data_IF_005528812182
#
_entry.id   IF_005528812182
#
_cell.length_a   1.000
_cell.length_b   1.000
_cell.length_c   1.000
_cell.angle_alpha   90.00
_cell.angle_beta   90.00
_cell.angle_gamma   90.00
#
_symmetry.space_group_name_H-M   'P 1'
#
loop_
_entity.id
_entity.type
_entity.pdbx_description
1 polymer ?
2 non-polymer ?
3 non-polymer ?
4 non-polymer ?
5 water ?
#
# COMPACT_ATOMS: atom_id res chain seq x y z
N UNK A 11 2.49 -25.74 0.28
CA UNK A 11 3.49 -26.11 1.32
C UNK A 11 4.73 -26.70 0.65
N UNK A 12 5.35 -25.92 -0.24
CA UNK A 12 6.53 -26.35 -0.98
C UNK A 12 7.12 -25.16 -1.75
N UNK A 13 7.82 -24.29 -1.01
CA UNK A 13 8.62 -23.22 -1.60
C UNK A 13 7.72 -22.15 -2.22
N UNK A 14 6.43 -22.16 -1.87
CA UNK A 14 5.48 -21.19 -2.41
C UNK A 14 5.39 -20.00 -1.44
N UNK A 15 5.51 -18.78 -1.99
CA UNK A 15 5.53 -17.57 -1.20
C UNK A 15 4.31 -16.72 -1.57
N UNK A 16 3.21 -16.91 -0.82
CA UNK A 16 1.94 -16.26 -1.10
C UNK A 16 1.64 -15.22 -0.03
N UNK A 17 1.03 -14.10 -0.45
CA UNK A 17 0.57 -13.06 0.44
C UNK A 17 -0.70 -13.52 1.15
N UNK A 18 -0.78 -13.24 2.45
CA UNK A 18 -1.94 -13.55 3.25
C UNK A 18 -2.16 -12.43 4.27
N UNK A 19 -3.33 -12.42 4.90
CA UNK A 19 -3.61 -11.39 5.89
C UNK A 19 -4.50 -11.96 6.98
N UNK A 20 -4.39 -11.35 8.15
CA UNK A 20 -5.20 -11.67 9.31
C UNK A 20 -6.00 -10.42 9.65
N UNK A 21 -7.33 -10.57 9.65
CA UNK A 21 -8.24 -9.45 9.80
C UNK A 21 -8.87 -9.54 11.19
N UNK A 22 -8.52 -8.60 12.07
CA UNK A 22 -9.14 -8.43 13.36
C UNK A 22 -9.85 -7.07 13.39
N UNK A 23 -11.18 -7.09 13.49
CA UNK A 23 -11.98 -5.86 13.44
C UNK A 23 -11.42 -4.85 12.45
N UNK A 24 -11.24 -5.28 11.19
CA UNK A 24 -11.01 -4.42 10.03
C UNK A 24 -9.55 -4.02 9.88
N UNK A 25 -8.73 -4.15 10.93
CA UNK A 25 -7.30 -3.92 10.82
C UNK A 25 -6.63 -5.18 10.30
N UNK A 26 -5.76 -5.05 9.29
CA UNK A 26 -5.20 -6.21 8.61
C UNK A 26 -3.70 -6.29 8.86
N UNK A 27 -3.27 -7.45 9.35
CA UNK A 27 -1.86 -7.83 9.36
C UNK A 27 -1.57 -8.65 8.11
N UNK A 28 -0.60 -8.22 7.30
CA UNK A 28 -0.23 -8.99 6.12
C UNK A 28 1.05 -9.77 6.40
N UNK A 29 1.20 -10.91 5.70
CA UNK A 29 2.37 -11.76 5.84
C UNK A 29 2.59 -12.62 4.60
N UNK A 30 3.71 -13.36 4.60
CA UNK A 30 4.09 -14.25 3.53
C UNK A 30 3.98 -15.67 4.06
N UNK A 31 3.17 -16.50 3.39
CA UNK A 31 3.03 -17.90 3.76
C UNK A 31 4.12 -18.70 3.06
N UNK A 32 4.88 -19.45 3.85
CA UNK A 32 5.79 -20.47 3.34
C UNK A 32 5.56 -21.75 4.14
N UNK A 33 4.94 -22.75 3.51
CA UNK A 33 4.66 -24.01 4.18
C UNK A 33 3.60 -23.84 5.26
N UNK A 34 3.92 -24.25 6.49
CA UNK A 34 3.02 -24.16 7.62
C UNK A 34 3.36 -22.96 8.49
N UNK A 35 4.06 -21.96 7.92
CA UNK A 35 4.51 -20.81 8.69
C UNK A 35 4.23 -19.51 7.94
N UNK A 36 4.13 -18.42 8.70
CA UNK A 36 3.87 -17.09 8.18
C UNK A 36 5.02 -16.17 8.58
N UNK A 37 5.58 -15.45 7.60
CA UNK A 37 6.55 -14.40 7.87
C UNK A 37 5.82 -13.07 7.83
N UNK A 38 6.08 -12.23 8.84
CA UNK A 38 5.42 -10.94 8.96
C UNK A 38 6.32 -10.01 9.76
N UNK A 39 5.99 -8.72 9.74
CA UNK A 39 6.74 -7.73 10.52
C UNK A 39 6.46 -7.96 12.00
N UNK A 40 7.52 -7.86 12.80
CA UNK A 40 7.43 -8.15 14.22
C UNK A 40 6.98 -6.87 14.91
N UNK A 41 5.68 -6.57 14.82
CA UNK A 41 5.14 -5.35 15.40
C UNK A 41 3.63 -5.45 15.61
N UNK A 42 3.18 -5.05 16.81
CA UNK A 42 1.78 -4.82 17.10
C UNK A 42 1.51 -3.31 17.23
N UNK A 43 2.49 -2.50 16.84
CA UNK A 43 2.42 -1.05 16.94
C UNK A 43 2.74 -0.46 15.57
N UNK A 44 1.71 -0.29 14.74
CA UNK A 44 1.91 0.11 13.36
C UNK A 44 2.27 1.59 13.33
N UNK A 45 1.87 2.35 14.36
CA UNK A 45 2.22 3.76 14.44
C UNK A 45 3.74 3.92 14.53
N UNK A 46 4.37 3.21 15.47
CA UNK A 46 5.80 3.36 15.65
C UNK A 46 6.56 2.78 14.45
N UNK A 47 6.13 1.62 13.96
CA UNK A 47 6.76 1.01 12.79
C UNK A 47 6.74 1.97 11.59
N UNK A 48 5.58 2.58 11.32
CA UNK A 48 5.42 3.47 10.18
C UNK A 48 6.21 4.77 10.39
N UNK A 49 6.17 5.32 11.61
CA UNK A 49 6.83 6.58 11.91
C UNK A 49 8.35 6.42 11.83
N UNK A 50 8.88 5.28 12.29
CA UNK A 50 10.32 5.04 12.25
C UNK A 50 10.76 4.49 10.90
N UNK A 51 9.85 3.79 10.21
CA UNK A 51 10.18 3.15 8.95
C UNK A 51 11.13 1.96 9.11
N UNK A 52 11.10 1.33 10.29
CA UNK A 52 12.01 0.24 10.60
C UNK A 52 11.27 -0.92 11.24
N UNK A 53 11.64 -2.15 10.85
CA UNK A 53 11.04 -3.34 11.43
C UNK A 53 11.94 -4.56 11.21
N UNK A 54 11.80 -5.52 12.11
CA UNK A 54 12.33 -6.85 11.89
C UNK A 54 11.17 -7.76 11.56
N UNK A 55 11.52 -8.95 11.07
CA UNK A 55 10.55 -9.97 10.73
C UNK A 55 10.49 -11.04 11.81
N UNK A 56 9.34 -11.72 11.88
CA UNK A 56 9.19 -12.91 12.68
C UNK A 56 8.48 -13.97 11.85
N UNK A 57 8.61 -15.21 12.32
CA UNK A 57 8.01 -16.39 11.71
C UNK A 57 7.08 -17.02 12.75
N UNK A 58 5.82 -17.25 12.38
CA UNK A 58 4.86 -17.90 13.27
C UNK A 58 4.16 -19.02 12.51
N UNK A 59 3.44 -19.87 13.27
CA UNK A 59 2.73 -21.00 12.70
C UNK A 59 1.47 -20.51 11.99
N UNK A 60 1.25 -21.02 10.77
CA UNK A 60 0.04 -20.73 10.02
C UNK A 60 -1.17 -21.25 10.79
N UNK A 61 -2.25 -20.47 10.78
CA UNK A 61 -3.50 -20.86 11.39
C UNK A 61 -4.64 -20.53 10.42
N UNK A 62 -5.85 -20.98 10.75
CA UNK A 62 -7.02 -20.80 9.90
C UNK A 62 -7.45 -19.33 9.86
N UNK A 63 -6.96 -18.52 10.81
CA UNK A 63 -7.27 -17.10 10.85
C UNK A 63 -6.75 -16.38 9.60
N UNK A 64 -5.66 -16.90 9.03
CA UNK A 64 -5.01 -16.26 7.91
C UNK A 64 -5.77 -16.55 6.62
N UNK A 65 -5.94 -15.50 5.80
CA UNK A 65 -6.60 -15.61 4.52
C UNK A 65 -5.56 -15.46 3.42
N UNK A 66 -5.42 -16.48 2.59
CA UNK A 66 -4.42 -16.49 1.53
C UNK A 66 -4.99 -15.72 0.34
N UNK A 67 -4.16 -14.84 -0.24
CA UNK A 67 -4.43 -14.24 -1.53
C UNK A 67 -3.73 -15.08 -2.60
N UNK A 68 -4.47 -16.04 -3.16
CA UNK A 68 -3.92 -17.08 -4.03
C UNK A 68 -3.42 -16.48 -5.34
N UNK A 69 -3.82 -15.25 -5.66
CA UNK A 69 -3.41 -14.56 -6.87
C UNK A 69 -2.38 -13.47 -6.56
N UNK A 70 -1.84 -13.47 -5.34
CA UNK A 70 -0.76 -12.57 -4.94
C UNK A 70 0.38 -13.39 -4.35
N UNK A 71 1.62 -13.00 -4.68
CA UNK A 71 2.80 -13.72 -4.23
C UNK A 71 4.05 -12.87 -4.50
N UNK A 72 4.89 -12.72 -3.46
CA UNK A 72 6.01 -11.81 -3.50
C UNK A 72 7.30 -12.60 -3.67
N UNK A 73 7.65 -12.91 -4.94
CA UNK A 73 8.73 -13.83 -5.28
C UNK A 73 9.97 -13.02 -5.66
N UNK A 74 10.45 -12.24 -4.69
CA UNK A 74 11.49 -11.24 -4.91
C UNK A 74 12.81 -11.65 -4.27
N UNK A 75 12.82 -12.78 -3.55
CA UNK A 75 13.97 -13.18 -2.75
C UNK A 75 13.86 -14.68 -2.41
N UNK A 76 15.00 -15.28 -2.05
CA UNK A 76 15.03 -16.66 -1.59
C UNK A 76 14.69 -16.73 -0.10
N UNK A 77 13.90 -17.75 0.24
CA UNK A 77 13.31 -17.90 1.56
C UNK A 77 14.41 -18.00 2.61
N UNK A 78 15.53 -18.66 2.27
CA UNK A 78 16.60 -18.87 3.24
C UNK A 78 17.12 -17.53 3.79
N UNK A 79 17.09 -16.49 2.96
CA UNK A 79 17.58 -15.19 3.38
C UNK A 79 16.63 -14.56 4.39
N UNK A 80 15.32 -14.78 4.21
CA UNK A 80 14.32 -14.29 5.16
C UNK A 80 14.40 -15.08 6.46
N UNK A 81 14.66 -16.38 6.40
CA UNK A 81 14.84 -17.21 7.57
C UNK A 81 16.04 -16.69 8.39
N UNK A 82 17.14 -16.41 7.68
CA UNK A 82 18.34 -15.83 8.30
C UNK A 82 18.04 -14.47 8.92
N UNK A 83 17.25 -13.63 8.25
CA UNK A 83 16.88 -12.32 8.77
C UNK A 83 16.06 -12.45 10.06
N UNK A 84 15.14 -13.43 10.11
CA UNK A 84 14.35 -13.65 11.31
C UNK A 84 15.27 -14.09 12.44
N UNK A 85 16.16 -15.04 12.14
CA UNK A 85 17.05 -15.60 13.15
C UNK A 85 18.02 -14.52 13.66
N UNK A 86 18.48 -13.63 12.78
CA UNK A 86 19.48 -12.64 13.12
C UNK A 86 18.85 -11.40 13.77
N UNK A 87 17.53 -11.28 13.70
CA UNK A 87 16.77 -10.14 14.21
C UNK A 87 17.18 -8.85 13.50
N UNK A 88 17.49 -8.97 12.20
CA UNK A 88 17.87 -7.81 11.40
C UNK A 88 16.72 -6.82 11.24
N UNK A 89 17.05 -5.53 11.46
CA UNK A 89 16.09 -4.44 11.36
C UNK A 89 16.21 -3.83 9.96
N UNK A 90 15.11 -3.88 9.20
CA UNK A 90 15.08 -3.44 7.81
C UNK A 90 14.44 -2.06 7.70
N UNK A 91 14.82 -1.31 6.66
CA UNK A 91 14.05 -0.18 6.18
C UNK A 91 12.82 -0.69 5.44
N UNK A 92 11.63 -0.33 5.94
CA UNK A 92 10.37 -0.77 5.37
C UNK A 92 9.53 0.45 4.98
N UNK A 93 10.22 1.51 4.52
CA UNK A 93 9.58 2.78 4.21
C UNK A 93 9.90 3.26 2.79
N UNK A 94 10.08 2.34 1.85
CA UNK A 94 10.35 2.73 0.47
C UNK A 94 9.07 3.34 -0.13
N UNK A 95 9.20 4.40 -0.92
CA UNK A 95 8.04 5.00 -1.56
C UNK A 95 7.76 4.26 -2.87
N UNK A 96 6.67 4.64 -3.55
CA UNK A 96 6.21 3.98 -4.75
C UNK A 96 7.25 4.03 -5.87
N UNK A 97 8.05 5.11 -5.93
CA UNK A 97 9.02 5.29 -7.00
C UNK A 97 10.11 4.23 -6.86
N UNK A 98 10.56 4.02 -5.62
CA UNK A 98 11.58 3.02 -5.33
C UNK A 98 11.04 1.62 -5.56
N UNK A 99 9.81 1.33 -5.10
CA UNK A 99 9.18 0.03 -5.33
C UNK A 99 9.08 -0.21 -6.83
N UNK A 100 8.59 0.80 -7.57
CA UNK A 100 8.40 0.68 -9.01
C UNK A 100 9.73 0.39 -9.71
N UNK A 101 10.80 1.08 -9.32
CA UNK A 101 12.10 0.86 -9.94
C UNK A 101 12.59 -0.55 -9.62
N UNK A 102 12.37 -1.00 -8.38
CA UNK A 102 12.76 -2.35 -7.96
C UNK A 102 12.02 -3.41 -8.77
N UNK A 103 10.70 -3.26 -8.97
CA UNK A 103 9.89 -4.36 -9.51
C UNK A 103 9.76 -4.27 -11.02
N UNK A 104 9.85 -3.06 -11.61
CA UNK A 104 9.71 -2.89 -13.05
C UNK A 104 11.03 -2.55 -13.73
N UNK A 105 12.09 -2.29 -12.95
CA UNK A 105 13.40 -1.98 -13.52
C UNK A 105 14.33 -3.18 -13.49
N UNK A 106 15.60 -2.96 -13.84
CA UNK A 106 16.58 -4.04 -13.92
C UNK A 106 17.86 -3.69 -13.15
N UNK A 107 17.76 -2.81 -12.16
CA UNK A 107 18.87 -2.53 -11.27
C UNK A 107 19.07 -3.69 -10.31
N UNK A 108 20.34 -3.91 -9.91
CA UNK A 108 20.68 -4.95 -8.96
C UNK A 108 19.94 -4.70 -7.64
N UNK A 109 19.52 -5.79 -7.02
CA UNK A 109 18.71 -5.75 -5.81
C UNK A 109 19.33 -6.75 -4.85
N UNK A 110 19.98 -6.25 -3.81
CA UNK A 110 20.55 -7.09 -2.77
C UNK A 110 19.42 -7.85 -2.06
N UNK A 111 19.78 -8.91 -1.35
CA UNK A 111 18.82 -9.68 -0.56
C UNK A 111 18.20 -8.78 0.50
N UNK A 112 19.02 -7.91 1.11
CA UNK A 112 18.52 -6.97 2.11
C UNK A 112 17.52 -5.99 1.51
N UNK A 113 17.81 -5.44 0.33
CA UNK A 113 16.89 -4.55 -0.35
C UNK A 113 15.61 -5.28 -0.74
N UNK A 114 15.73 -6.53 -1.19
CA UNK A 114 14.58 -7.32 -1.61
C UNK A 114 13.64 -7.56 -0.42
N UNK A 115 14.22 -7.85 0.75
CA UNK A 115 13.41 -8.13 1.93
C UNK A 115 12.79 -6.82 2.42
N UNK A 116 13.56 -5.74 2.41
CA UNK A 116 13.05 -4.42 2.74
C UNK A 116 11.88 -4.00 1.85
N UNK A 117 11.93 -4.38 0.56
CA UNK A 117 10.86 -4.10 -0.39
C UNK A 117 9.59 -4.83 0.01
N UNK A 118 9.72 -6.13 0.31
CA UNK A 118 8.58 -6.92 0.72
C UNK A 118 8.05 -6.41 2.08
N UNK A 119 8.94 -6.03 2.99
CA UNK A 119 8.55 -5.44 4.25
C UNK A 119 7.76 -4.14 4.08
N UNK A 120 8.17 -3.32 3.12
CA UNK A 120 7.48 -2.07 2.80
C UNK A 120 6.04 -2.37 2.34
N UNK A 121 5.91 -3.39 1.48
CA UNK A 121 4.62 -3.76 0.94
C UNK A 121 3.72 -4.25 2.07
N UNK A 122 4.26 -5.07 2.99
CA UNK A 122 3.49 -5.56 4.12
C UNK A 122 3.01 -4.40 4.98
N UNK A 123 3.91 -3.44 5.26
CA UNK A 123 3.61 -2.33 6.14
C UNK A 123 2.56 -1.42 5.51
N UNK A 124 2.77 -1.09 4.24
CA UNK A 124 1.90 -0.18 3.52
C UNK A 124 0.49 -0.74 3.45
N UNK A 125 0.38 -2.05 3.16
CA UNK A 125 -0.91 -2.72 3.10
C UNK A 125 -1.60 -2.66 4.47
N UNK A 126 -0.85 -2.94 5.55
CA UNK A 126 -1.43 -2.91 6.89
C UNK A 126 -1.83 -1.49 7.30
N UNK A 127 -0.99 -0.52 6.95
CA UNK A 127 -1.23 0.88 7.28
C UNK A 127 -2.47 1.38 6.55
N UNK A 128 -2.68 0.95 5.30
CA UNK A 128 -3.83 1.42 4.54
C UNK A 128 -5.12 0.91 5.19
N UNK A 129 -5.08 -0.28 5.82
CA UNK A 129 -6.26 -0.84 6.46
C UNK A 129 -6.67 -0.07 7.73
N UNK A 130 -5.76 0.74 8.29
CA UNK A 130 -6.07 1.46 9.52
C UNK A 130 -6.84 2.75 9.24
N UNK A 131 -6.77 3.24 8.00
CA UNK A 131 -7.29 4.56 7.67
C UNK A 131 -8.81 4.53 7.82
N UNK A 132 -9.30 5.27 8.82
CA UNK A 132 -10.72 5.31 9.16
C UNK A 132 -11.43 6.32 8.24
N UNK B 15 -16.59 8.35 2.38
CA UNK B 15 -15.31 7.88 1.76
C UNK B 15 -15.53 6.46 1.24
N UNK B 16 -15.94 6.35 -0.03
CA UNK B 16 -16.12 5.05 -0.68
C UNK B 16 -14.99 4.83 -1.68
N UNK B 17 -14.05 3.95 -1.32
CA UNK B 17 -12.98 3.54 -2.23
C UNK B 17 -13.54 2.53 -3.22
N UNK B 18 -13.17 2.68 -4.50
CA UNK B 18 -13.64 1.80 -5.56
C UNK B 18 -12.55 1.64 -6.62
N UNK B 19 -12.72 0.72 -7.56
CA UNK B 19 -11.72 0.53 -8.61
C UNK B 19 -12.35 0.11 -9.93
N UNK B 20 -11.62 0.41 -11.02
CA UNK B 20 -11.83 -0.16 -12.34
C UNK B 20 -10.78 -1.22 -12.62
N UNK B 21 -11.22 -2.41 -13.05
CA UNK B 21 -10.34 -3.46 -13.52
C UNK B 21 -9.78 -3.07 -14.89
N UNK B 22 -8.46 -2.86 -14.95
CA UNK B 22 -7.74 -2.58 -16.17
C UNK B 22 -6.80 -3.74 -16.51
N UNK B 23 -7.20 -4.94 -16.07
CA UNK B 23 -6.59 -6.19 -16.52
C UNK B 23 -5.29 -6.50 -15.78
N UNK B 24 -4.25 -5.70 -16.06
CA UNK B 24 -2.96 -5.82 -15.41
C UNK B 24 -2.96 -5.16 -14.04
N UNK B 25 -3.81 -4.12 -13.86
CA UNK B 25 -3.95 -3.50 -12.55
C UNK B 25 -5.38 -3.04 -12.33
N UNK B 26 -5.61 -2.55 -11.11
CA UNK B 26 -6.85 -1.92 -10.70
C UNK B 26 -6.59 -0.43 -10.50
N UNK B 27 -7.40 0.39 -11.15
CA UNK B 27 -7.34 1.84 -11.03
C UNK B 27 -8.36 2.27 -9.99
N UNK B 28 -7.90 2.94 -8.92
CA UNK B 28 -8.74 3.27 -7.78
C UNK B 28 -9.26 4.69 -7.86
N UNK B 29 -10.37 4.91 -7.15
CA UNK B 29 -11.00 6.21 -7.04
C UNK B 29 -11.84 6.31 -5.77
N UNK B 30 -12.22 7.55 -5.44
CA UNK B 30 -13.10 7.84 -4.32
C UNK B 30 -14.45 8.27 -4.90
N UNK B 31 -15.51 7.55 -4.51
CA UNK B 31 -16.85 7.85 -4.97
C UNK B 31 -17.46 8.90 -4.03
N UNK B 32 -17.94 10.00 -4.64
CA UNK B 32 -18.70 11.02 -3.94
C UNK B 32 -19.92 11.33 -4.82
N UNK B 33 -21.10 10.88 -4.37
CA UNK B 33 -22.33 11.05 -5.12
C UNK B 33 -22.31 10.24 -6.42
N UNK B 34 -22.53 10.91 -7.55
CA UNK B 34 -22.57 10.28 -8.85
C UNK B 34 -21.25 10.48 -9.59
N UNK B 35 -20.16 10.79 -8.86
CA UNK B 35 -18.87 11.07 -9.48
C UNK B 35 -17.74 10.37 -8.74
N UNK B 36 -16.60 10.22 -9.43
CA UNK B 36 -15.45 9.51 -8.90
C UNK B 36 -14.22 10.41 -9.01
N UNK B 37 -13.50 10.60 -7.90
CA UNK B 37 -12.23 11.29 -7.89
C UNK B 37 -11.11 10.27 -7.95
N UNK B 38 -10.10 10.52 -8.79
CA UNK B 38 -9.06 9.54 -9.08
C UNK B 38 -7.83 10.27 -9.60
N UNK B 39 -6.72 9.55 -9.71
CA UNK B 39 -5.54 10.04 -10.40
C UNK B 39 -5.85 10.04 -11.89
N UNK B 40 -5.35 11.07 -12.58
CA UNK B 40 -5.54 11.19 -14.02
C UNK B 40 -4.47 10.36 -14.71
N UNK B 41 -4.68 9.04 -14.74
CA UNK B 41 -3.68 8.12 -15.27
C UNK B 41 -4.33 6.83 -15.73
N UNK B 42 -3.91 6.35 -16.91
CA UNK B 42 -4.22 4.99 -17.35
C UNK B 42 -2.95 4.15 -17.37
N UNK B 43 -1.85 4.69 -16.82
CA UNK B 43 -0.55 4.06 -16.92
C UNK B 43 0.08 4.00 -15.53
N UNK B 44 -0.07 2.85 -14.87
CA UNK B 44 0.36 2.69 -13.49
C UNK B 44 1.89 2.73 -13.40
N UNK B 45 2.55 2.25 -14.47
CA UNK B 45 4.00 2.21 -14.49
C UNK B 45 4.57 3.62 -14.41
N UNK B 46 4.07 4.52 -15.28
CA UNK B 46 4.60 5.87 -15.35
C UNK B 46 4.27 6.61 -14.06
N UNK B 47 3.02 6.48 -13.58
CA UNK B 47 2.59 7.20 -12.39
C UNK B 47 3.44 6.77 -11.19
N UNK B 48 3.66 5.46 -11.06
CA UNK B 48 4.40 4.93 -9.92
C UNK B 48 5.88 5.31 -10.02
N UNK B 49 6.45 5.22 -11.23
CA UNK B 49 7.86 5.51 -11.46
C UNK B 49 8.15 6.99 -11.20
N UNK B 50 7.22 7.89 -11.58
CA UNK B 50 7.44 9.32 -11.39
C UNK B 50 6.96 9.78 -10.01
N UNK B 51 6.00 9.05 -9.42
CA UNK B 51 5.39 9.45 -8.16
C UNK B 51 4.54 10.72 -8.27
N UNK B 52 4.02 11.01 -9.47
CA UNK B 52 3.37 12.27 -9.77
C UNK B 52 2.11 12.03 -10.59
N UNK B 53 1.05 12.80 -10.30
CA UNK B 53 -0.19 12.75 -11.06
C UNK B 53 -1.01 14.01 -10.83
N UNK B 54 -1.85 14.32 -11.82
CA UNK B 54 -2.99 15.20 -11.64
C UNK B 54 -4.16 14.38 -11.12
N UNK B 55 -5.19 15.06 -10.63
CA UNK B 55 -6.44 14.43 -10.25
C UNK B 55 -7.50 14.72 -11.31
N UNK B 56 -8.48 13.81 -11.42
CA UNK B 56 -9.59 14.00 -12.33
C UNK B 56 -10.87 13.53 -11.65
N UNK B 57 -11.99 14.03 -12.17
CA UNK B 57 -13.33 13.69 -11.71
C UNK B 57 -14.10 13.11 -12.89
N UNK B 58 -14.71 11.93 -12.72
CA UNK B 58 -15.51 11.31 -13.77
C UNK B 58 -16.88 10.91 -13.22
N UNK B 59 -17.81 10.62 -14.13
CA UNK B 59 -19.14 10.15 -13.76
C UNK B 59 -19.06 8.69 -13.30
N UNK B 60 -19.70 8.39 -12.17
CA UNK B 60 -19.80 7.03 -11.68
C UNK B 60 -20.54 6.17 -12.70
N UNK B 61 -20.04 4.94 -12.91
CA UNK B 61 -20.68 3.97 -13.78
C UNK B 61 -20.66 2.61 -13.06
N UNK B 62 -21.36 1.64 -13.64
CA UNK B 62 -21.48 0.31 -13.06
C UNK B 62 -20.15 -0.45 -13.17
N UNK B 63 -19.22 0.04 -14.00
CA UNK B 63 -17.91 -0.58 -14.16
C UNK B 63 -17.11 -0.49 -12.86
N UNK B 64 -17.40 0.52 -12.02
CA UNK B 64 -16.67 0.70 -10.78
C UNK B 64 -17.12 -0.31 -9.74
N UNK B 65 -16.14 -0.92 -9.05
CA UNK B 65 -16.39 -1.92 -8.03
C UNK B 65 -16.07 -1.29 -6.66
N UNK B 66 -17.05 -1.26 -5.76
CA UNK B 66 -16.86 -0.64 -4.46
C UNK B 66 -16.10 -1.60 -3.54
N UNK B 67 -15.10 -1.05 -2.84
CA UNK B 67 -14.06 -1.83 -2.19
C UNK B 67 -14.13 -1.64 -0.67
N UNK B 68 -13.94 -0.39 -0.21
CA UNK B 68 -13.79 -0.08 1.21
C UNK B 68 -14.76 1.03 1.60
N UNK B 69 -15.55 0.76 2.66
CA UNK B 69 -16.57 1.68 3.12
C UNK B 69 -16.18 2.21 4.50
N UNK B 70 -15.64 3.44 4.53
CA UNK B 70 -15.13 4.06 5.74
C UNK B 70 -15.68 5.48 5.88
N UNK B 71 -15.80 5.95 7.13
CA UNK B 71 -16.12 7.34 7.42
C UNK B 71 -15.05 8.27 6.85
N UNK B 72 -15.43 9.54 6.69
CA UNK B 72 -14.62 10.53 6.00
C UNK B 72 -13.90 11.42 7.03
N UNK B 73 -12.69 11.00 7.42
CA UNK B 73 -11.97 11.60 8.54
C UNK B 73 -10.92 12.60 8.07
N UNK B 74 -10.16 12.26 7.02
CA UNK B 74 -8.85 12.86 6.80
C UNK B 74 -8.84 13.83 5.61
N UNK B 75 -9.99 14.01 4.93
CA UNK B 75 -10.06 15.01 3.88
C UNK B 75 -11.49 15.47 3.65
N UNK B 76 -11.60 16.70 3.13
CA UNK B 76 -12.84 17.32 2.73
C UNK B 76 -13.00 17.16 1.22
N UNK B 77 -14.24 17.11 0.74
CA UNK B 77 -14.54 17.06 -0.69
C UNK B 77 -13.92 18.26 -1.40
N UNK B 78 -13.99 19.42 -0.75
CA UNK B 78 -13.52 20.69 -1.30
C UNK B 78 -12.03 20.56 -1.69
N UNK B 79 -11.27 19.76 -0.96
CA UNK B 79 -9.84 19.62 -1.21
C UNK B 79 -9.62 18.87 -2.53
N UNK B 80 -10.46 17.85 -2.77
CA UNK B 80 -10.37 17.07 -3.99
C UNK B 80 -10.84 17.91 -5.18
N UNK B 81 -11.89 18.71 -4.98
CA UNK B 81 -12.36 19.62 -6.00
C UNK B 81 -11.26 20.59 -6.40
N UNK B 82 -10.57 21.18 -5.40
CA UNK B 82 -9.45 22.08 -5.64
C UNK B 82 -8.32 21.38 -6.39
N UNK B 83 -8.02 20.12 -6.01
CA UNK B 83 -6.98 19.36 -6.68
C UNK B 83 -7.31 19.19 -8.17
N UNK B 84 -8.57 18.83 -8.46
CA UNK B 84 -8.99 18.63 -9.85
C UNK B 84 -8.94 19.97 -10.59
N UNK B 85 -9.50 21.01 -9.96
CA UNK B 85 -9.63 22.32 -10.58
C UNK B 85 -8.26 22.92 -10.89
N UNK B 86 -7.26 22.65 -10.04
CA UNK B 86 -5.95 23.25 -10.19
C UNK B 86 -5.20 22.72 -11.42
N UNK B 87 -5.52 21.48 -11.82
CA UNK B 87 -4.81 20.75 -12.87
C UNK B 87 -3.32 20.68 -12.55
N UNK B 88 -2.99 20.76 -11.25
CA UNK B 88 -1.61 20.69 -10.82
C UNK B 88 -1.19 19.23 -10.83
N UNK B 89 0.08 18.98 -11.17
CA UNK B 89 0.70 17.67 -11.01
C UNK B 89 1.26 17.59 -9.58
N UNK B 90 0.64 16.72 -8.77
CA UNK B 90 0.98 16.59 -7.37
C UNK B 90 1.95 15.43 -7.15
N UNK B 91 2.75 15.54 -6.09
CA UNK B 91 3.46 14.41 -5.53
C UNK B 91 2.46 13.51 -4.81
N UNK B 92 2.36 12.25 -5.26
CA UNK B 92 1.39 11.31 -4.73
C UNK B 92 2.12 10.06 -4.22
N UNK B 93 3.32 10.28 -3.65
CA UNK B 93 4.27 9.21 -3.36
C UNK B 93 4.79 9.31 -1.92
N UNK B 94 3.90 9.68 -0.99
CA UNK B 94 4.30 9.85 0.40
C UNK B 94 4.66 8.49 1.00
N UNK B 95 5.72 8.47 1.81
CA UNK B 95 6.16 7.25 2.48
C UNK B 95 5.36 7.05 3.76
N UNK B 96 5.62 5.93 4.43
CA UNK B 96 4.88 5.51 5.61
C UNK B 96 5.03 6.49 6.77
N UNK B 97 6.17 7.19 6.86
CA UNK B 97 6.39 8.15 7.94
C UNK B 97 5.42 9.31 7.82
N UNK B 98 5.27 9.81 6.58
CA UNK B 98 4.37 10.91 6.29
C UNK B 98 2.92 10.46 6.50
N UNK B 99 2.57 9.28 6.00
CA UNK B 99 1.22 8.74 6.16
C UNK B 99 0.92 8.62 7.65
N UNK B 100 1.87 8.06 8.42
CA UNK B 100 1.69 7.89 9.85
C UNK B 100 1.44 9.22 10.55
N UNK B 101 2.21 10.25 10.19
CA UNK B 101 2.04 11.58 10.78
C UNK B 101 0.64 12.12 10.45
N UNK B 102 0.21 11.92 9.19
CA UNK B 102 -1.09 12.37 8.72
C UNK B 102 -2.23 11.67 9.49
N UNK B 103 -2.12 10.36 9.72
CA UNK B 103 -3.23 9.54 10.20
C UNK B 103 -3.27 9.49 11.73
N UNK B 104 -2.09 9.52 12.36
CA UNK B 104 -1.95 9.36 13.80
C UNK B 104 -1.53 10.66 14.48
N UNK B 105 -1.30 11.73 13.71
CA UNK B 105 -0.96 13.03 14.29
C UNK B 105 -2.15 13.71 14.98
N UNK B 106 -1.91 14.88 15.59
CA UNK B 106 -2.90 15.57 16.37
C UNK B 106 -3.60 16.65 15.53
N UNK B 107 -2.82 17.36 14.72
CA UNK B 107 -3.33 18.53 14.00
C UNK B 107 -4.15 18.06 12.80
N UNK B 108 -5.19 18.83 12.46
CA UNK B 108 -6.01 18.52 11.30
C UNK B 108 -5.13 18.68 10.06
N UNK B 109 -5.36 17.82 9.05
CA UNK B 109 -4.59 17.86 7.83
C UNK B 109 -4.82 19.20 7.11
N UNK B 110 -3.75 19.84 6.65
CA UNK B 110 -3.86 20.88 5.64
C UNK B 110 -4.44 20.29 4.36
N UNK B 111 -4.93 21.18 3.48
CA UNK B 111 -5.39 20.81 2.14
C UNK B 111 -4.30 20.05 1.40
N UNK B 112 -3.08 20.59 1.46
CA UNK B 112 -1.93 20.00 0.79
C UNK B 112 -1.63 18.58 1.30
N UNK B 113 -1.63 18.40 2.62
CA UNK B 113 -1.37 17.11 3.22
C UNK B 113 -2.49 16.13 2.84
N UNK B 114 -3.74 16.62 2.85
CA UNK B 114 -4.88 15.78 2.55
C UNK B 114 -4.81 15.27 1.11
N UNK B 115 -4.43 16.15 0.17
CA UNK B 115 -4.37 15.77 -1.24
C UNK B 115 -3.26 14.74 -1.43
N UNK B 116 -2.10 15.00 -0.80
CA UNK B 116 -0.98 14.06 -0.85
C UNK B 116 -1.38 12.69 -0.32
N UNK B 117 -2.15 12.68 0.77
CA UNK B 117 -2.58 11.45 1.41
C UNK B 117 -3.48 10.66 0.48
N UNK B 118 -4.51 11.31 -0.08
CA UNK B 118 -5.47 10.61 -0.91
C UNK B 118 -4.78 10.12 -2.18
N UNK B 119 -3.90 10.96 -2.75
CA UNK B 119 -3.16 10.56 -3.94
C UNK B 119 -2.30 9.32 -3.69
N UNK B 120 -1.64 9.31 -2.53
CA UNK B 120 -0.76 8.21 -2.17
C UNK B 120 -1.56 6.92 -1.99
N UNK B 121 -2.74 7.02 -1.36
CA UNK B 121 -3.62 5.87 -1.16
C UNK B 121 -4.01 5.29 -2.52
N UNK B 122 -4.41 6.16 -3.46
CA UNK B 122 -4.86 5.70 -4.76
C UNK B 122 -3.71 5.00 -5.47
N UNK B 123 -2.51 5.60 -5.43
CA UNK B 123 -1.38 5.10 -6.19
C UNK B 123 -0.91 3.77 -5.60
N UNK B 124 -0.80 3.74 -4.27
CA UNK B 124 -0.33 2.55 -3.57
C UNK B 124 -1.24 1.37 -3.83
N UNK B 125 -2.56 1.62 -3.80
CA UNK B 125 -3.54 0.58 -4.07
C UNK B 125 -3.38 0.06 -5.50
N UNK B 126 -3.22 0.97 -6.47
CA UNK B 126 -3.04 0.58 -7.87
C UNK B 126 -1.75 -0.21 -8.09
N UNK B 127 -0.67 0.25 -7.44
CA UNK B 127 0.63 -0.38 -7.56
C UNK B 127 0.57 -1.79 -6.97
N UNK B 128 -0.12 -1.95 -5.84
CA UNK B 128 -0.17 -3.25 -5.18
C UNK B 128 -0.91 -4.26 -6.07
N UNK B 129 -1.87 -3.80 -6.86
CA UNK B 129 -2.65 -4.68 -7.72
C UNK B 129 -1.82 -5.22 -8.90
N UNK B 130 -0.67 -4.60 -9.20
CA UNK B 130 0.14 -5.04 -10.32
C UNK B 130 1.01 -6.26 -9.96
N UNK B 131 1.22 -6.48 -8.66
CA UNK B 131 2.14 -7.52 -8.21
C UNK B 131 1.57 -8.89 -8.56
N UNK B 132 2.29 -9.63 -9.41
CA UNK B 132 1.91 -10.98 -9.82
C UNK B 132 1.96 -11.91 -8.60
X LIG C 1 22.48 -9.56 9.40
X LIG C 1 22.60 -8.96 8.11
X LIG C 1 23.72 -10.21 9.73
X LIG C 1 21.43 -10.53 9.43
X LIG C 1 22.19 -8.51 10.35
X LIG D 1 18.54 0.69 0.61
X LIG D 1 19.71 -0.12 0.43
X LIG D 1 17.48 0.19 -0.24
X LIG D 1 18.83 2.04 0.25
X LIG D 1 18.11 0.63 1.98
X LIG E 1 7.22 -25.81 6.79
X LIG E 1 6.59 -26.85 6.02
X LIG E 1 8.11 -25.06 5.94
X LIG E 1 7.97 -26.40 7.87
X LIG E 1 6.21 -24.93 7.34
X LIG F 1 13.05 -2.33 15.07
X LIG F 1 11.97 -1.72 14.42
X LIG F 1 12.74 -2.77 16.43
X LIG F 1 12.26 -4.10 16.43
X LIG G 1 20.46 -1.95 6.26
X LIG G 1 21.33 -2.97 6.76
X LIG G 1 19.32 -2.58 5.52
X LIG G 1 18.99 -3.82 6.15
X LIG G 1 18.08 -1.71 5.41
X LIG G 1 16.94 -2.49 5.09
X LIG H 1 14.28 -20.10 -2.76
X LIG H 1 13.14 -19.49 -2.15
X LIG H 1 14.77 -21.30 -1.97
X LIG H 1 13.66 -22.16 -1.69
X LIG H 1 15.47 -20.93 -0.69
X LIG H 1 16.89 -20.92 -0.83
X LIG I 1 3.51 19.02 -4.71
X LIG I 1 4.67 18.32 -5.21
X LIG I 1 3.19 20.10 -5.60
X LIG I 1 3.82 19.56 -3.42
X LIG I 1 2.41 18.11 -4.59
X LIG J 1 8.08 9.86 -21.29
X LIG J 1 8.03 10.99 -22.17
X LIG J 1 8.34 8.66 -22.05
X LIG J 1 9.14 10.06 -20.33
X LIG J 1 6.82 9.75 -20.60
X LIG K 1 -16.72 19.39 2.43
X LIG K 1 -16.20 19.92 1.20
X LIG K 1 -16.31 18.01 2.60
X LIG K 1 -16.21 20.18 3.53
X LIG K 1 -18.16 19.44 2.42
X LIG L 1 3.92 16.66 2.74
X LIG L 1 4.33 17.73 1.86
X LIG L 1 4.84 15.56 2.60
X LIG L 1 3.93 17.13 4.10
X LIG L 1 2.57 16.22 2.42
X LIG M 1 -22.93 14.52 -7.52
X LIG M 1 -23.84 14.18 -8.58
X LIG M 1 -21.79 13.65 -7.56
X LIG M 1 -23.59 14.37 -6.24
X LIG M 1 -22.50 15.88 -7.68
X LIG N 1 -16.94 11.35 -17.76
X LIG N 1 -17.88 11.27 -18.83
X LIG N 1 -15.75 12.02 -18.20
X LIG N 1 -17.52 12.08 -16.66
X LIG N 1 -16.60 10.02 -17.33
X LIG O 1 8.14 -3.11 -17.16
X LIG O 1 6.96 -2.32 -17.01
X LIG O 1 8.09 -4.42 -16.44
X LIG O 1 8.30 -5.54 -17.27
X LIG P 1 1.80 10.18 -20.18
X LIG P 1 2.79 9.45 -20.90
X LIG P 1 1.94 11.66 -20.32
X LIG P 1 2.02 12.36 -19.09
X LIG Q 1 3.55 13.66 -14.39
X LIG Q 1 2.50 13.72 -15.32
X LIG Q 1 4.41 12.47 -14.55
X LIG Q 1 3.69 11.28 -14.70
#
# INVERSE_FOLDING_TARGET
GPGSPYGQQPQNRMMKLAYLDRGFYKHYGIIVGDHVYQLDSDDIFKTALTGKAKFTKTKLTSDWVIEEECELDYFRIKYLESAVDSEHIFSVDKNCETIAKDIFGTHTLSQHQAIGLVGTILLTAGLMSTIK
GPGSPYGQQPQNRMMKLAYLDRGFYKHYGIIVGDHVYQLDSDDIFKTALTGKAKFTKTKLTSDWVIEEECELDYFRIKYLESAVDSEHIFSVDKNCETIAKDIFGTHTLSQHQAIGLVGTILLTAGLMSTIK
SO4 S O1 O2 O3 O4
SO4 S O1 O2 O3 O4
SO4 S O1 O2 O3 O4
EDO C1 O1 C2 O2
GOL C1 O1 C2 O2 C3 O3
GOL C1 O1 C2 O2 C3 O3
SO4 S O1 O2 O3 O4
SO4 S O1 O2 O3 O4
SO4 S O1 O2 O3 O4
SO4 S O1 O2 O3 O4
SO4 S O1 O2 O3 O4
SO4 S O1 O2 O3 O4
EDO C1 O1 C2 O2
EDO C1 O1 C2 O2
EDO C1 O1 C2 O2
#
